data_IF_105978772385
#
_entry.id   IF_105978772385
#
_cell.length_a   1.000
_cell.length_b   1.000
_cell.length_c   1.000
_cell.angle_alpha   90.00
_cell.angle_beta   90.00
_cell.angle_gamma   90.00
#
_symmetry.space_group_name_H-M   'P 1'
#
loop_
_entity.id
_entity.type
_entity.pdbx_description
1 polymer ?
#
# COMPACT_ATOMS: atom_id res chain seq x y z
N UNK A 1 -14.49 0.33 17.18
CA UNK A 1 -12.86 0.17 17.37
C UNK A 1 -11.94 -0.64 16.28
N UNK A 2 -11.00 0.12 17.00
CA UNK A 2 -9.53 -0.11 15.56
C UNK A 2 -9.34 -1.50 15.82
N UNK A 3 -8.91 -2.84 14.93
CA UNK A 3 -8.21 -4.00 14.96
C UNK A 3 -7.18 -3.90 15.09
N UNK A 4 -6.64 -4.82 14.56
CA UNK A 4 -4.89 -4.62 14.25
C UNK A 4 -4.32 -3.87 13.41
N UNK A 5 -3.25 -3.51 13.29
CA UNK A 5 -2.67 -2.36 12.72
C UNK A 5 -1.15 -2.62 12.66
N UNK A 6 -0.95 -2.42 11.22
CA UNK A 6 0.04 -2.66 10.26
C UNK A 6 1.24 -1.62 9.91
N UNK A 7 2.35 -0.88 10.17
CA UNK A 7 3.14 0.27 9.72
C UNK A 7 4.40 -0.36 8.82
N UNK A 8 4.36 0.14 7.28
CA UNK A 8 4.58 -0.31 6.33
C UNK A 8 5.63 0.67 5.82
N UNK A 9 6.73 0.72 6.12
CA UNK A 9 7.90 1.19 5.86
C UNK A 9 8.55 1.09 4.47
N UNK A 10 9.72 2.19 3.89
CA UNK A 10 10.30 2.12 2.66
C UNK A 10 11.35 1.23 3.24
N UNK A 11 12.21 0.07 3.23
CA UNK A 11 13.37 -0.58 3.72
C UNK A 11 14.57 -0.53 2.21
N UNK A 12 15.62 -0.10 3.44
CA UNK A 12 17.21 0.09 2.55
C UNK A 12 17.44 -1.05 1.54
N UNK A 13 16.40 -1.88 1.39
CA UNK A 13 16.91 -3.28 0.42
C UNK A 13 15.84 -2.52 -0.70
N UNK A 14 16.02 -2.01 -1.48
CA UNK A 14 15.47 -0.96 -2.40
C UNK A 14 15.02 -2.66 -4.04
N UNK A 15 14.51 -3.56 -3.59
CA UNK A 15 13.79 -4.66 -4.51
C UNK A 15 12.65 -3.88 -5.01
N UNK A 16 11.93 -3.59 -6.21
CA UNK A 16 10.94 -3.23 -7.18
C UNK A 16 10.82 -1.30 -6.62
N UNK A 17 12.14 -0.50 -6.85
CA UNK A 17 12.18 0.57 -6.60
C UNK A 17 12.34 1.25 -7.88
N UNK A 18 12.02 2.17 -9.05
CA UNK A 18 12.21 3.09 -9.58
C UNK A 18 13.09 3.66 -9.59
N UNK A 19 14.57 3.63 -9.83
CA UNK A 19 15.79 3.79 -10.03
C UNK A 19 16.34 4.42 -10.89
N UNK A 20 15.97 4.64 -12.74
CA UNK A 20 16.27 5.18 -13.54
C UNK A 20 15.87 6.88 -13.44
N UNK A 21 17.57 7.23 -13.15
CA UNK A 21 17.52 8.77 -12.92
C UNK A 21 16.89 9.22 -11.92
N UNK A 22 16.45 8.34 -10.69
CA UNK A 22 16.05 8.52 -9.49
C UNK A 22 17.14 8.44 -8.71
N UNK A 23 17.32 9.96 -7.42
CA UNK A 23 18.06 9.60 -6.20
C UNK A 23 16.98 9.38 -5.11
N UNK A 24 17.66 8.08 -4.48
CA UNK A 24 16.90 7.81 -3.12
C UNK A 24 17.87 7.96 -1.76
N UNK A 25 17.28 8.72 -1.19
CA UNK A 25 18.11 8.69 0.19
C UNK A 25 17.75 8.32 1.67
N UNK A 26 17.88 7.28 2.18
CA UNK A 26 17.20 6.74 3.76
C UNK A 26 18.15 7.85 4.66
N UNK A 27 17.17 9.04 5.05
CA UNK A 27 17.55 9.60 6.12
C UNK A 27 17.57 8.97 7.45
N UNK A 28 16.36 8.15 7.36
CA UNK A 28 15.83 7.29 8.60
C UNK A 28 15.02 6.48 7.81
N UNK A 29 14.25 5.40 8.96
CA UNK A 29 13.21 3.72 8.62
C UNK A 29 12.13 4.69 7.93
N UNK A 30 11.22 5.84 8.65
CA UNK A 30 10.57 6.77 8.55
C UNK A 30 10.63 7.94 7.65
N UNK A 31 11.93 7.98 7.04
CA UNK A 31 11.67 9.13 6.37
C UNK A 31 13.25 8.61 4.86
N UNK A 32 12.42 8.75 4.23
CA UNK A 32 12.84 8.50 2.45
C UNK A 32 12.79 9.26 1.60
N UNK A 33 13.80 9.85 1.16
CA UNK A 33 13.67 10.90 -0.14
C UNK A 33 14.00 10.57 -1.22
N UNK A 34 12.76 11.02 -1.95
CA UNK A 34 12.89 10.27 -3.37
C UNK A 34 12.84 11.60 -4.54
N UNK A 35 13.90 11.95 -5.28
CA UNK A 35 14.12 12.75 -6.15
C UNK A 35 13.93 12.25 -7.63
N UNK A 36 13.00 12.26 -8.24
CA UNK A 36 13.50 12.39 -10.24
C UNK A 36 12.87 13.82 -10.79
N UNK A 37 13.33 14.44 -11.60
CA UNK A 37 12.37 15.45 -12.03
C UNK A 37 11.95 14.72 -13.90
N UNK A 38 12.60 14.02 -14.07
CA UNK A 38 11.96 13.36 -15.50
C UNK A 38 11.40 12.16 -15.13
N UNK A 39 11.33 11.74 -14.43
CA UNK A 39 9.84 10.59 -14.28
C UNK A 39 8.93 10.87 -14.57
N UNK A 40 8.19 9.94 -16.02
CA UNK A 40 7.11 10.13 -16.41
C UNK A 40 5.55 10.01 -15.38
N UNK A 41 4.34 10.98 -15.12
CA UNK A 41 3.34 10.58 -14.16
C UNK A 41 2.50 9.18 -14.75
N UNK A 42 2.26 8.59 -13.04
CA UNK A 42 1.53 7.71 -13.21
C UNK A 42 2.81 6.21 -13.34
N UNK A 43 4.45 6.68 -13.04
CA UNK A 43 4.82 5.41 -13.04
C UNK A 43 5.11 4.76 -11.72
N UNK A 44 5.21 3.60 -11.57
CA UNK A 44 5.21 3.00 -10.50
C UNK A 44 6.74 3.06 -9.64
N UNK A 45 6.93 3.79 -8.46
CA UNK A 45 8.13 4.01 -7.88
C UNK A 45 8.31 2.86 -7.51
N UNK A 46 7.50 2.42 -5.99
CA UNK A 46 7.67 1.92 -5.37
C UNK A 46 6.68 0.36 -5.60
N UNK A 47 7.17 -0.99 -5.17
CA UNK A 47 6.37 -1.88 -4.74
C UNK A 47 6.57 -2.42 -3.67
N UNK A 48 5.57 -3.56 -2.91
CA UNK A 48 5.47 -3.84 -1.47
C UNK A 48 4.37 -5.09 -1.59
N UNK A 49 4.38 -6.06 -1.14
CA UNK A 49 3.92 -7.61 -1.53
C UNK A 49 3.86 -7.98 -0.15
N UNK A 50 2.46 -9.05 -0.38
CA UNK A 50 2.11 -9.37 1.34
C UNK A 50 1.97 -11.06 1.40
N UNK A 51 2.92 -11.27 -0.21
CA UNK A 51 3.23 -12.70 -0.19
C UNK A 51 4.86 -12.37 -1.21
N UNK A 52 5.75 -13.17 -1.18
CA UNK A 52 6.77 -13.55 -1.86
C UNK A 52 7.47 -14.66 -2.07
N UNK A 53 7.95 -15.14 -3.05
CA UNK A 53 8.96 -16.06 -3.20
C UNK A 53 9.92 -16.28 -3.39
N UNK A 54 10.50 -16.77 -1.98
CA UNK A 54 11.96 -15.97 -1.37
C UNK A 54 13.18 -16.57 -2.37
N UNK A 55 12.70 -17.97 -2.80
CA UNK A 55 13.69 -18.36 -3.15
C UNK A 55 14.25 -17.56 -5.04
N UNK A 56 12.83 -17.29 -5.28
CA UNK A 56 13.10 -16.48 -7.01
C UNK A 56 13.37 -14.95 -6.58
N UNK A 57 12.93 -14.38 -5.70
CA UNK A 57 12.79 -12.81 -5.37
C UNK A 57 14.13 -12.04 -4.64
N UNK A 58 14.27 -13.08 -3.89
CA UNK A 58 14.70 -12.50 -2.27
C UNK A 58 14.29 -11.52 -1.74
N UNK A 59 12.98 -11.11 -1.84
CA UNK A 59 12.34 -10.23 -1.20
C UNK A 59 11.48 -10.61 -0.35
N UNK A 60 11.65 -10.21 0.69
CA UNK A 60 10.74 -10.45 2.38
C UNK A 60 9.27 -10.02 1.85
N UNK A 61 8.32 -10.33 2.16
CA UNK A 61 6.85 -9.79 2.50
C UNK A 61 6.77 -8.96 3.62
N UNK A 62 6.43 -7.59 2.96
CA UNK A 62 6.20 -6.43 3.63
C UNK A 62 4.96 -5.73 4.00
N UNK A 63 3.85 -6.51 3.67
CA UNK A 63 2.61 -6.43 4.05
C UNK A 63 1.86 -7.26 4.86
N UNK A 64 1.03 -6.90 5.84
CA UNK A 64 0.33 -7.81 6.29
C UNK A 64 -0.53 -8.66 5.19
N UNK A 65 -0.83 -10.03 5.72
CA UNK A 65 -1.78 -10.84 5.46
C UNK A 65 -3.30 -10.19 5.94
N UNK A 66 -4.35 -9.63 5.00
CA UNK A 66 -5.44 -9.41 5.16
C UNK A 66 -6.43 -10.17 3.71
N UNK A 67 -7.80 -10.49 4.28
CA UNK A 67 -8.72 -10.80 3.70
C UNK A 67 -9.91 -10.08 3.40
N UNK A 68 -10.74 -10.60 2.50
CA UNK A 68 -12.09 -9.82 2.16
C UNK A 68 -12.96 -10.32 2.50
N UNK A 69 -13.10 -10.63 4.46
CA UNK A 69 -14.45 -10.54 5.23
C UNK A 69 -14.44 -9.05 5.87
N UNK A 70 -13.05 -8.65 6.21
CA UNK A 70 -13.06 -7.58 7.03
C UNK A 70 -13.24 -6.12 6.33
N UNK A 71 -12.98 -5.18 7.05
CA UNK A 71 -12.86 -4.05 6.35
C UNK A 71 -11.90 -2.84 6.81
N UNK A 72 -10.95 -2.88 6.00
CA UNK A 72 -10.06 -1.90 6.10
C UNK A 72 -9.38 -0.62 6.40
N UNK A 73 -8.41 0.15 6.63
CA UNK A 73 -8.40 1.93 6.04
C UNK A 73 -7.28 1.78 5.83
N UNK A 74 -6.54 2.63 4.93
CA UNK A 74 -5.12 2.68 4.58
C UNK A 74 -5.05 4.08 4.76
N UNK A 75 -3.86 4.83 5.76
CA UNK A 75 -3.53 5.79 5.68
C UNK A 75 -2.20 6.05 5.05
N UNK A 76 -2.09 7.11 4.21
CA UNK A 76 -0.76 7.38 3.48
C UNK A 76 -0.02 8.71 4.16
N UNK A 77 1.33 8.63 4.76
CA UNK A 77 1.97 9.22 5.21
C UNK A 77 2.84 9.42 4.29
N UNK A 78 2.82 10.71 3.09
CA UNK A 78 4.18 10.97 2.01
C UNK A 78 4.00 12.67 2.06
N UNK A 79 5.45 13.49 2.49
CA UNK A 79 4.95 14.74 2.18
C UNK A 79 5.64 15.05 1.15
N UNK A 80 4.70 15.61 0.12
CA UNK A 80 4.75 16.32 -1.01
C UNK A 80 5.36 18.12 -1.07
N UNK A 81 5.86 18.74 -2.35
CA UNK A 81 5.80 19.83 -2.31
C UNK A 81 4.28 20.79 -3.22
N UNK A 82 4.03 21.58 -2.78
CA UNK A 82 2.68 21.94 -3.39
C UNK A 82 2.29 21.96 -4.50
N UNK A 83 0.88 21.12 -4.57
CA UNK A 83 0.62 20.90 -6.25
C UNK A 83 1.00 19.38 -6.95
N UNK A 84 2.02 18.46 -6.13
CA UNK A 84 2.85 17.66 -6.48
C UNK A 84 1.75 16.47 -5.47
N UNK A 85 1.56 15.29 -5.83
CA UNK A 85 0.78 14.22 -5.48
C UNK A 85 1.40 12.82 -5.43
N UNK A 86 1.51 12.00 -4.91
CA UNK A 86 1.73 10.64 -4.84
C UNK A 86 0.22 9.53 -4.84
N UNK A 87 0.20 9.05 -5.45
CA UNK A 87 -0.64 7.75 -5.39
C UNK A 87 -0.31 5.81 -4.99
N UNK A 88 -1.53 6.02 -4.21
CA UNK A 88 -0.95 4.73 -3.47
C UNK A 88 -2.41 3.56 -4.42
N UNK A 89 -1.78 2.68 -4.83
CA UNK A 89 -2.43 1.20 -5.55
C UNK A 89 -2.50 0.07 -4.88
N UNK A 90 -3.28 -0.30 -4.33
CA UNK A 90 -3.53 -1.94 -4.08
C UNK A 90 -4.00 -2.49 -5.15
N UNK A 91 -3.10 -3.91 -5.53
CA UNK A 91 -3.85 -4.50 -6.55
C UNK A 91 -4.05 -5.97 -5.96
N UNK A 92 -5.29 -6.87 -6.22
CA UNK A 92 -5.79 -8.28 -5.52
C UNK A 92 -5.32 -9.09 -6.39
N UNK A 93 -4.56 -10.18 -6.00
CA UNK A 93 -4.63 -11.56 -6.44
C UNK A 93 -5.60 -12.26 -6.17
N UNK A 94 -5.76 -13.67 -7.11
CA UNK A 94 -6.44 -14.89 -6.33
C UNK A 94 -5.01 -16.40 -6.35
N UNK A 95 -5.33 -17.28 -6.22
CA UNK A 95 -4.71 -17.98 -5.42
C UNK A 95 -3.72 -18.76 -7.09
N UNK A 96 -4.31 -18.33 -8.40
CA UNK A 96 -3.30 -18.40 -9.43
C UNK A 96 -2.51 -17.26 -10.03
N UNK A 97 -1.79 -16.14 -9.43
CA UNK A 97 -1.42 -14.52 -9.30
C UNK A 97 -2.51 -14.04 -10.67
N UNK A 98 -3.98 -14.33 -10.35
CA UNK A 98 -4.74 -13.46 -11.66
C UNK A 98 -5.06 -11.90 -10.81
N UNK A 99 -5.05 -10.92 -11.51
CA UNK A 99 -5.48 -9.82 -10.90
C UNK A 99 -6.86 -9.86 -10.45
N UNK A 100 -8.03 -10.00 -9.73
CA UNK A 100 -9.20 -9.76 -9.14
C UNK A 100 -10.18 -8.34 -8.78
N UNK A 101 -8.96 -7.59 -8.43
CA UNK A 101 -9.62 -6.22 -8.87
C UNK A 101 -8.30 -5.23 -7.83
N UNK A 102 -8.30 -4.21 -8.13
CA UNK A 102 -7.52 -2.70 -7.36
C UNK A 102 -8.41 -2.06 -7.09
N UNK A 103 -7.81 -1.11 -6.73
CA UNK A 103 -8.10 0.44 -5.63
C UNK A 103 -7.06 1.28 -5.58
N UNK A 104 -7.13 2.97 -5.85
CA UNK A 104 -6.38 3.18 -5.69
C UNK A 104 -7.02 4.84 -4.16
N UNK A 105 -5.88 4.74 -3.40
CA UNK A 105 -6.13 5.81 -2.96
C UNK A 105 -6.13 6.88 -3.62
N UNK A 106 -6.82 7.83 -3.28
CA UNK A 106 -7.07 9.08 -3.55
C UNK A 106 -6.98 10.30 -2.82
N UNK A 107 -7.20 10.13 -1.46
CA UNK A 107 -6.69 10.85 -0.07
C UNK A 107 -6.04 9.83 0.43
N UNK A 108 -5.48 10.81 1.99
CA UNK A 108 -4.67 10.59 2.67
C UNK A 108 -5.10 9.11 3.63
N UNK A 109 -6.36 9.19 3.67
CA UNK A 109 -6.98 8.30 4.56
C UNK A 109 -8.29 7.71 3.65
N UNK A 110 -7.62 6.39 3.24
CA UNK A 110 -9.33 5.94 2.47
C UNK A 110 -9.76 4.64 3.03
N UNK A 111 -10.82 4.03 3.08
CA UNK A 111 -11.45 2.85 3.46
C UNK A 111 -11.75 2.16 2.50
N UNK A 112 -11.67 1.02 2.48
CA UNK A 112 -11.49 -0.04 1.88
C UNK A 112 -11.81 -1.71 2.26
N UNK A 113 -12.50 -2.61 1.02
CA UNK A 113 -12.40 -4.22 1.24
C UNK A 113 -11.89 -4.55 -0.09
N UNK A 114 -10.93 -5.66 0.58
CA UNK A 114 -10.52 -6.84 -0.58
C UNK A 114 -11.62 -7.43 -0.87
N UNK A 115 -11.51 -7.89 -2.40
CA UNK A 115 -12.41 -9.55 -3.05
C UNK A 115 -12.16 -10.33 -2.17
N UNK A 116 -13.33 -11.00 -1.84
CA UNK A 116 -13.40 -12.22 -1.05
C UNK A 116 -12.16 -13.15 -2.05
N UNK A 117 -12.19 -13.05 -3.19
CA UNK A 117 -11.07 -14.41 -3.91
C UNK A 117 -9.34 -13.87 -3.31
N UNK A 118 -9.34 -12.57 -2.41
CA UNK A 118 -8.21 -12.05 -2.66
C UNK A 118 -7.34 -13.34 -1.79
N UNK A 119 -6.05 -13.48 -2.47
CA UNK A 119 -5.16 -14.52 -1.97
C UNK A 119 -3.98 -13.94 -1.54
N UNK A 120 -3.14 -13.27 -2.63
CA UNK A 120 -2.47 -12.02 -2.18
C UNK A 120 -2.36 -10.47 -2.64
N UNK A 121 -1.93 -10.08 -2.47
CA UNK A 121 -2.40 -8.15 -2.84
C UNK A 121 -0.39 -7.65 -2.94
N UNK A 122 -0.28 -6.54 -3.71
CA UNK A 122 0.53 -5.70 -4.05
C UNK A 122 0.25 -4.51 -3.52
N UNK A 123 1.04 -3.43 -2.97
CA UNK A 123 0.71 -2.15 -3.06
C UNK A 123 2.15 -1.52 -3.50
N UNK A 124 1.55 -0.18 -4.34
CA UNK A 124 2.23 0.23 -5.29
C UNK A 124 2.31 1.68 -4.94
N UNK A 125 3.43 1.97 -4.86
CA UNK A 125 3.07 3.87 -4.80
C UNK A 125 3.39 4.19 -6.45
N UNK A 126 2.58 5.37 -6.93
CA UNK A 126 2.81 5.66 -8.24
C UNK A 126 2.97 7.39 -8.02
N UNK A 127 3.81 7.92 -8.99
CA UNK A 127 4.08 9.36 -9.23
C UNK A 127 2.62 9.70 -9.76
N UNK A 128 2.29 10.76 -9.45
CA UNK A 128 0.87 11.33 -9.85
C UNK A 128 1.63 13.07 -10.04
N UNK A 129 2.57 12.72 -10.32
CA UNK A 129 3.46 13.73 -10.96
C UNK A 129 4.68 14.94 -10.17
N UNK A 130 4.39 14.02 -8.74
CA UNK A 130 5.79 14.40 -8.09
C UNK A 130 7.15 13.89 -8.19
N UNK A 131 7.74 14.93 -8.37
CA UNK A 131 9.23 15.01 -8.50
C UNK A 131 10.12 14.95 -7.29
N UNK A 132 9.75 15.24 -6.40
CA UNK A 132 10.36 14.93 -4.77
C UNK A 132 9.44 15.29 -4.14
N UNK A 133 9.42 14.32 -2.67
CA UNK A 133 8.78 13.79 -1.71
C UNK A 133 9.44 12.84 -0.55
N UNK A 134 8.95 12.89 0.34
CA UNK A 134 9.77 12.37 1.46
C UNK A 134 8.32 11.35 2.15
N UNK A 135 8.99 9.95 1.84
CA UNK A 135 8.25 8.98 2.63
C UNK A 135 8.21 8.48 3.81
N UNK A 136 7.46 8.48 4.61
CA UNK A 136 7.85 8.45 6.28
C UNK A 136 6.99 7.12 6.59
N UNK A 137 5.74 6.60 6.21
CA UNK A 137 4.93 5.27 6.32
C UNK A 137 3.73 5.10 5.72
N UNK A 138 3.16 3.65 5.31
CA UNK A 138 1.91 3.39 5.17
C UNK A 138 1.40 3.03 6.02
N UNK A 139 0.00 2.94 6.53
CA UNK A 139 -0.66 2.06 7.75
C UNK A 139 -1.48 1.40 6.93
N UNK A 140 -1.72 0.07 7.65
CA UNK A 140 -3.23 -0.53 7.34
C UNK A 140 -3.55 -1.07 8.43
N UNK A 141 -4.99 -0.75 8.91
CA UNK A 141 -5.47 -0.81 9.79
C UNK A 141 -6.72 -1.66 9.88
N UNK A 142 -7.39 -2.99 10.47
CA UNK A 142 -8.19 -3.12 10.74
C UNK A 142 -9.21 -2.68 11.49
N UNK A 143 -10.95 -2.12 10.27
CA UNK A 143 -11.80 -1.73 11.12
C UNK A 143 -12.74 -2.46 11.62
N UNK A 144 -13.22 -2.75 12.77
CA UNK A 144 -14.45 -3.68 13.39
C UNK A 144 -15.35 -2.93 13.38
N UNK A 145 -16.26 -3.48 12.85
CA UNK A 145 -18.01 -3.30 12.88
C UNK A 145 -17.92 -4.03 13.85
N UNK A 146 -19.13 -3.04 14.95
CA UNK A 146 -19.43 -3.91 16.21
C UNK A 146 -21.09 -4.48 15.18
N UNK A 147 -21.33 -5.80 15.34
CA UNK A 147 -22.14 -6.77 14.94
C UNK A 147 -23.45 -6.21 15.98
N UNK A 148 -24.13 -5.42 14.94
CA UNK A 148 -25.82 -5.19 15.64
C UNK A 148 -26.09 -6.13 15.99
N UNK A 149 -26.29 -7.28 17.16
CA UNK A 149 -27.59 -8.44 16.72
C UNK A 149 -28.65 -7.81 16.38
N UNK A 150 -29.15 -8.45 14.86
CA UNK A 150 -30.40 -8.52 14.66
C UNK A 150 -30.98 -9.75 15.02
N UNK A 151 -31.33 -9.29 16.45
CA UNK A 151 -32.38 -10.08 17.21
C UNK A 151 -33.74 -9.58 16.43
N UNK A 152 -34.58 -10.19 15.32
CA UNK A 152 -35.84 -10.80 14.85
C UNK A 152 -35.84 -11.45 15.87
N UNK A 153 -36.75 -11.55 16.71
CA UNK A 153 -37.78 -12.21 17.46
C UNK A 153 -39.08 -13.29 16.35
N UNK A 154 -39.25 -14.23 16.84
CA UNK A 154 -40.30 -14.99 15.74
C UNK A 154 -41.00 -14.29 16.14
N UNK A 155 -42.03 -14.19 15.33
CA UNK A 155 -43.95 -13.78 15.29
C UNK A 155 -44.71 -14.77 14.32
#
# INVERSE_FOLDING_TARGET
MTGETWVIYWNEYAADTYLYGSEVTCHRKDDVEFVNHMMPPGTVIKQWYSKTNYQAQRIEPALPMIDGESDYRLIVDIDTAAGEECQVRLVFYDRYETEVGNITARDRVTDFKCPLKTYSYRMQLLSGGAREFHFHSIIIQEVLHEREETVKTTS
#
